data_IF_732552612242
#
_entry.id   IF_732552612242
#
_cell.length_a   1.000
_cell.length_b   1.000
_cell.length_c   1.000
_cell.angle_alpha   90.00
_cell.angle_beta   90.00
_cell.angle_gamma   90.00
#
_symmetry.space_group_name_H-M   'P 1'
#
loop_
_entity.id
_entity.type
_entity.pdbx_description
1 polymer ?
#
# COMPACT_ATOMS: atom_id res chain seq x y z
N UNK A 1 28.66 17.04 29.61
CA UNK A 1 27.48 16.06 29.80
C UNK A 1 26.71 15.50 28.73
N UNK A 2 26.54 14.61 28.56
CA UNK A 2 25.65 14.13 27.54
C UNK A 2 24.61 14.54 27.87
N UNK A 3 23.64 15.31 26.90
CA UNK A 3 22.30 15.30 26.92
C UNK A 3 21.96 13.64 26.69
N UNK A 4 21.77 13.33 27.25
CA UNK A 4 20.51 11.96 27.02
C UNK A 4 19.33 12.98 26.76
N UNK A 5 19.30 12.81 25.57
CA UNK A 5 17.74 12.85 24.89
C UNK A 5 16.42 12.72 25.10
N UNK A 6 16.17 12.83 26.06
CA UNK A 6 14.60 12.24 26.89
C UNK A 6 13.78 11.77 25.68
N UNK A 7 13.41 10.90 25.58
CA UNK A 7 11.76 10.49 24.30
C UNK A 7 10.91 11.49 24.42
N UNK A 8 10.81 11.69 25.71
CA UNK A 8 9.66 13.34 25.97
C UNK A 8 10.71 14.35 24.98
N UNK A 9 11.56 15.30 25.18
CA UNK A 9 11.98 15.68 24.56
C UNK A 9 11.72 16.01 22.93
N UNK A 10 11.63 14.35 22.06
CA UNK A 10 11.33 14.32 20.31
C UNK A 10 9.98 14.61 20.53
N UNK A 11 8.69 13.98 21.09
CA UNK A 11 7.42 13.82 21.21
C UNK A 11 7.07 15.34 21.16
N UNK A 12 7.63 16.22 22.12
CA UNK A 12 7.02 17.45 22.58
C UNK A 12 7.71 18.49 20.74
N UNK A 13 8.92 17.86 20.22
CA UNK A 13 9.16 18.47 19.29
C UNK A 13 8.72 18.15 17.99
N UNK A 14 7.87 17.40 18.08
CA UNK A 14 6.82 16.38 16.84
C UNK A 14 5.91 17.25 17.05
N UNK A 15 5.07 17.36 18.24
CA UNK A 15 4.13 17.81 18.70
C UNK A 15 3.98 19.25 18.48
N UNK A 16 5.04 20.07 18.52
CA UNK A 16 5.02 21.70 18.49
C UNK A 16 4.84 22.14 16.85
N UNK A 17 5.80 21.27 16.09
CA UNK A 17 5.61 21.46 14.75
C UNK A 17 5.14 20.20 13.64
N UNK A 18 3.71 19.70 14.52
CA UNK A 18 3.07 18.87 14.20
C UNK A 18 2.21 19.45 12.95
N UNK A 19 1.89 21.07 12.57
CA UNK A 19 1.45 21.28 11.41
C UNK A 19 2.20 21.05 10.08
N UNK A 20 3.50 21.35 10.51
CA UNK A 20 4.32 21.03 9.15
C UNK A 20 4.71 20.37 9.00
N UNK A 21 4.49 18.87 10.06
CA UNK A 21 4.67 17.65 9.26
C UNK A 21 3.22 16.96 8.45
N UNK A 22 1.71 17.60 8.77
CA UNK A 22 0.98 17.51 8.25
C UNK A 22 0.95 17.92 6.98
N UNK A 23 1.09 19.22 6.96
CA UNK A 23 1.28 19.96 5.69
C UNK A 23 2.73 18.91 4.58
N UNK A 24 3.58 18.49 4.86
CA UNK A 24 4.27 17.61 3.77
C UNK A 24 3.83 16.49 3.87
N UNK A 25 3.53 15.80 5.02
CA UNK A 25 2.56 14.77 4.19
C UNK A 25 1.28 14.76 3.32
N UNK A 26 0.36 15.55 3.62
CA UNK A 26 -1.07 16.09 2.57
C UNK A 26 -0.07 16.95 1.11
N UNK A 27 0.95 17.44 1.00
CA UNK A 27 1.85 17.89 -0.02
C UNK A 27 2.16 16.80 -1.00
N UNK A 28 3.21 15.82 -0.14
CA UNK A 28 3.40 14.62 -0.56
C UNK A 28 2.70 13.63 -1.06
N UNK A 29 1.54 13.08 -0.53
CA UNK A 29 0.25 12.39 -1.01
C UNK A 29 -0.31 12.88 -1.82
N UNK A 30 -0.43 14.33 -1.85
CA UNK A 30 -1.21 14.98 -3.16
C UNK A 30 -0.33 14.61 -4.39
N UNK A 31 1.07 14.90 -4.42
CA UNK A 31 1.63 15.04 -5.74
C UNK A 31 2.19 13.27 -6.22
N UNK A 32 1.67 12.18 -5.01
CA UNK A 32 2.26 11.08 -5.63
C UNK A 32 0.91 10.85 -5.77
N UNK A 33 -0.19 11.26 -4.92
CA UNK A 33 -1.94 10.46 -5.54
C UNK A 33 -2.09 11.05 -7.37
N UNK A 34 -1.68 12.54 -7.77
CA UNK A 34 -1.53 12.88 -9.27
C UNK A 34 -0.77 12.39 -10.18
N UNK A 35 0.65 12.34 -9.70
CA UNK A 35 1.44 11.16 -10.60
C UNK A 35 1.14 10.30 -11.05
N UNK A 36 0.61 9.03 -9.81
CA UNK A 36 -0.07 8.16 -9.99
C UNK A 36 -1.35 7.73 -10.89
N UNK A 37 -2.31 8.62 -10.77
CA UNK A 37 -3.52 8.83 -11.28
C UNK A 37 -3.45 9.23 -12.92
N UNK A 38 -2.68 10.34 -12.73
CA UNK A 38 -2.56 10.92 -14.29
C UNK A 38 -1.55 10.46 -15.48
N UNK A 39 -0.17 10.70 -14.92
CA UNK A 39 1.03 10.19 -15.51
C UNK A 39 0.99 9.11 -15.46
N UNK A 40 0.96 7.51 -15.03
CA UNK A 40 1.07 6.18 -14.63
C UNK A 40 -0.29 5.82 -16.11
N UNK A 41 0.55 5.28 -17.29
CA UNK A 41 -1.24 4.29 -18.14
C UNK A 41 -1.34 3.18 -17.30
N UNK A 42 -2.56 3.45 -17.13
CA UNK A 42 -3.22 2.08 -16.97
C UNK A 42 -2.96 0.95 -17.26
N UNK A 43 -2.48 -0.29 -16.70
CA UNK A 43 -2.24 -1.42 -17.27
C UNK A 43 -3.44 -2.48 -16.89
N UNK A 44 -3.68 -3.10 -18.15
CA UNK A 44 -4.21 -4.16 -18.25
C UNK A 44 -3.68 -5.90 -17.83
N UNK A 45 -4.22 -6.74 -17.07
CA UNK A 45 -4.24 -8.14 -17.10
C UNK A 45 -5.28 -9.03 -17.61
N UNK A 46 -4.57 -10.03 -18.62
CA UNK A 46 -5.64 -11.21 -19.05
C UNK A 46 -4.39 -12.18 -18.57
N UNK A 47 -5.69 -13.22 -18.01
CA UNK A 47 -4.77 -14.67 -17.70
C UNK A 47 -5.54 -15.80 -19.12
N UNK A 48 -5.08 -16.83 -18.96
CA UNK A 48 -5.03 -18.20 -19.16
C UNK A 48 -4.52 -19.26 -18.68
N UNK A 49 -5.31 -20.35 -18.35
CA UNK A 49 -5.21 -21.85 -17.46
C UNK A 49 -4.83 -22.54 -18.29
N UNK A 50 -4.23 -22.94 -17.97
CA UNK A 50 -3.30 -24.21 -18.60
C UNK A 50 -3.14 -25.78 -17.47
N UNK A 51 -3.74 -26.58 -17.93
CA UNK A 51 -3.39 -27.80 -17.59
C UNK A 51 -2.30 -28.76 -17.69
N UNK A 52 -1.44 -29.32 -16.89
CA UNK A 52 -0.77 -30.23 -17.36
C UNK A 52 -1.03 -32.03 -17.18
N UNK A 53 -1.15 -32.77 -17.47
CA UNK A 53 -1.75 -34.09 -16.73
C UNK A 53 -0.47 -35.01 -17.82
N UNK A 54 0.09 -36.43 -16.98
CA UNK A 54 0.52 -37.13 -17.69
C UNK A 54 -0.42 -38.23 -17.46
N UNK A 55 -0.49 -39.02 -18.77
CA UNK A 55 -1.44 -40.09 -18.65
C UNK A 55 -0.20 -40.99 -18.44
N UNK A 56 -1.02 -41.95 -17.23
CA UNK A 56 0.47 -43.14 -16.71
C UNK A 56 -0.14 -43.90 -17.75
N UNK A 57 0.38 -44.27 -18.44
CA UNK A 57 0.69 -45.66 -19.57
C UNK A 57 -0.28 -47.00 -18.83
N UNK A 58 -0.18 -46.95 -17.84
CA UNK A 58 -0.14 -48.61 -16.99
C UNK A 58 -2.04 -48.80 -16.37
N UNK A 59 -2.30 -49.48 -16.95
CA UNK A 59 -3.40 -49.72 -16.58
C UNK A 59 -4.12 -50.53 -15.17
N UNK A 60 -3.51 -50.13 -14.06
CA UNK A 60 -3.82 -50.30 -13.02
C UNK A 60 -4.81 -49.44 -12.61
N UNK A 61 -5.66 -49.42 -12.20
CA UNK A 61 -7.50 -48.49 -11.74
C UNK A 61 -7.31 -48.54 -10.50
N UNK A 62 -6.47 -48.94 -9.42
CA UNK A 62 -7.23 -48.81 -8.13
C UNK A 62 -5.42 -48.34 -7.11
N UNK A 63 -4.86 -47.79 -7.66
CA UNK A 63 -3.74 -46.91 -6.55
C UNK A 63 -3.51 -45.31 -7.21
N UNK A 64 -3.76 -44.54 -6.55
CA UNK A 64 -3.62 -43.15 -6.76
C UNK A 64 -2.24 -43.04 -6.04
N UNK A 65 -1.40 -42.74 -7.06
CA UNK A 65 -0.06 -43.11 -6.90
C UNK A 65 0.29 -41.37 -6.21
N UNK A 66 0.53 -41.10 -4.79
CA UNK A 66 0.75 -40.24 -4.58
C UNK A 66 2.69 -39.56 -4.85
N UNK A 67 3.18 -40.52 -5.02
CA UNK A 67 4.37 -39.87 -5.92
C UNK A 67 4.79 -39.50 -7.02
N UNK A 68 3.37 -39.78 -8.00
CA UNK A 68 3.01 -39.57 -9.56
C UNK A 68 2.66 -38.06 -9.54
N UNK A 69 1.52 -37.64 -7.97
CA UNK A 69 0.98 -36.39 -7.64
C UNK A 69 2.38 -35.37 -7.79
N UNK A 70 3.13 -35.89 -6.55
CA UNK A 70 4.39 -35.18 -6.15
C UNK A 70 5.20 -34.88 -7.35
N UNK A 71 5.54 -35.88 -8.58
CA UNK A 71 6.44 -35.38 -9.41
C UNK A 71 5.84 -34.95 -10.46
N UNK A 72 4.50 -34.52 -10.36
CA UNK A 72 3.62 -33.93 -11.67
C UNK A 72 3.31 -32.07 -11.08
N UNK A 73 3.88 -31.96 -9.63
CA UNK A 73 3.78 -30.48 -8.87
C UNK A 73 5.44 -30.16 -8.95
N UNK A 74 5.66 -30.75 -9.26
CA UNK A 74 7.30 -30.25 -9.37
C UNK A 74 7.67 -29.86 -10.75
N UNK A 75 7.12 -31.04 -12.00
CA UNK A 75 7.55 -30.33 -13.51
C UNK A 75 6.41 -29.02 -13.63
N UNK A 76 5.84 -28.89 -12.64
CA UNK A 76 4.79 -27.29 -13.16
C UNK A 76 5.72 -26.19 -13.10
N UNK A 77 6.92 -26.58 -11.86
CA UNK A 77 7.56 -25.39 -11.61
C UNK A 77 8.46 -25.39 -13.00
N UNK A 78 9.38 -26.36 -13.58
CA UNK A 78 9.89 -26.22 -14.61
C UNK A 78 8.68 -25.72 -15.89
N UNK A 79 7.85 -26.02 -15.96
CA UNK A 79 6.89 -25.85 -17.04
C UNK A 79 6.80 -23.96 -16.85
N UNK A 80 6.74 -22.98 -16.01
CA UNK A 80 6.56 -21.96 -15.58
C UNK A 80 7.68 -21.57 -16.00
N UNK A 81 9.19 -21.81 -15.99
CA UNK A 81 10.82 -21.34 -16.32
C UNK A 81 10.42 -21.56 -17.72
N UNK A 82 9.81 -22.45 -18.26
CA UNK A 82 9.99 -22.79 -19.79
C UNK A 82 9.38 -21.99 -20.83
N UNK A 83 8.08 -21.63 -19.95
CA UNK A 83 7.14 -20.84 -20.61
C UNK A 83 7.93 -19.59 -21.45
N UNK A 84 8.69 -18.89 -19.86
CA UNK A 84 9.73 -17.81 -20.42
C UNK A 84 10.91 -17.81 -20.91
N UNK A 85 11.28 -18.65 -21.58
CA UNK A 85 12.47 -19.18 -22.17
C UNK A 85 12.42 -18.61 -23.61
N UNK A 86 13.17 -18.30 -24.38
CA UNK A 86 13.09 -17.96 -26.17
C UNK A 86 12.57 -19.00 -26.61
N UNK A 87 12.61 -20.07 -26.16
CA UNK A 87 12.28 -21.42 -26.77
C UNK A 87 11.02 -21.63 -27.15
N UNK A 88 10.37 -21.03 -26.14
CA UNK A 88 8.49 -20.82 -26.61
C UNK A 88 8.24 -19.34 -26.78
N UNK A 89 9.10 -18.19 -26.48
CA UNK A 89 8.69 -16.76 -27.03
C UNK A 89 9.32 -16.58 -28.40
N UNK A 90 10.40 -17.11 -28.98
CA UNK A 90 10.43 -16.93 -29.99
C UNK A 90 9.68 -17.94 -31.38
N UNK A 91 8.69 -18.56 -30.70
CA UNK A 91 7.77 -19.84 -31.59
C UNK A 91 6.64 -18.47 -31.54
N UNK A 92 6.34 -17.60 -30.61
CA UNK A 92 5.63 -16.96 -30.53
C UNK A 92 5.63 -15.61 -31.28
N UNK A 93 6.74 -15.00 -31.15
CA UNK A 93 7.05 -14.46 -32.14
C UNK A 93 6.87 -14.56 -33.76
N UNK A 94 7.48 -15.63 -33.64
CA UNK A 94 7.30 -16.21 -35.47
C UNK A 94 6.02 -16.56 -35.58
N UNK A 95 4.97 -17.60 -35.41
CA UNK A 95 3.44 -17.61 -35.21
C UNK A 95 2.95 -16.72 -35.46
N UNK A 96 2.98 -15.27 -34.47
CA UNK A 96 2.10 -14.37 -34.51
C UNK A 96 2.92 -12.93 -34.57
N UNK A 97 2.85 -12.74 -35.60
CA UNK A 97 4.14 -11.86 -36.40
C UNK A 97 2.89 -10.52 -36.03
N UNK A 98 2.09 -10.52 -35.91
CA UNK A 98 0.45 -9.44 -35.83
C UNK A 98 0.74 -8.61 -34.78
N UNK A 99 1.68 -9.26 -33.95
CA UNK A 99 1.77 -9.02 -32.41
C UNK A 99 2.66 -7.48 -32.05
N UNK A 100 3.68 -7.75 -33.10
CA UNK A 100 4.68 -6.61 -33.33
C UNK A 100 5.72 -6.44 -31.97
N UNK A 101 5.71 -8.12 -31.25
CA UNK A 101 6.84 -8.07 -29.79
C UNK A 101 8.23 -8.50 -30.53
N UNK A 102 9.29 -8.61 -29.76
CA UNK A 102 10.27 -9.48 -29.12
C UNK A 102 10.05 -10.54 -28.51
N UNK A 103 10.99 -11.83 -28.80
CA UNK A 103 10.86 -12.28 -27.11
C UNK A 103 11.05 -11.71 -26.09
N UNK A 104 12.02 -10.87 -26.03
CA UNK A 104 12.42 -9.92 -24.63
C UNK A 104 11.15 -9.17 -24.05
N UNK A 105 10.46 -8.34 -25.44
CA UNK A 105 8.99 -7.44 -24.47
C UNK A 105 8.29 -8.39 -24.52
N UNK A 106 7.75 -10.16 -24.96
CA UNK A 106 7.40 -11.03 -24.23
C UNK A 106 7.65 -11.44 -23.20
N UNK A 107 8.84 -11.54 -22.54
CA UNK A 107 9.19 -12.06 -21.09
C UNK A 107 8.87 -10.73 -20.40
N UNK A 108 8.91 -9.97 -20.56
CA UNK A 108 8.67 -8.72 -19.53
C UNK A 108 7.15 -8.65 -19.09
N UNK A 109 6.71 -9.01 -20.49
CA UNK A 109 5.02 -8.74 -20.13
C UNK A 109 4.29 -10.12 -19.71
N UNK A 110 4.82 -10.98 -19.60
CA UNK A 110 4.65 -12.00 -18.89
C UNK A 110 4.89 -12.72 -17.89
N UNK A 111 3.98 -13.22 -17.01
CA UNK A 111 4.12 -13.51 -15.52
C UNK A 111 3.37 -15.25 -15.67
N UNK A 112 3.92 -15.93 -15.18
CA UNK A 112 3.03 -17.34 -15.22
C UNK A 112 3.56 -18.16 -13.30
N UNK A 113 2.07 -18.06 -12.92
CA UNK A 113 1.92 -18.75 -11.44
C UNK A 113 1.35 -19.96 -11.28
N UNK A 114 1.24 -20.21 -10.66
CA UNK A 114 0.62 -21.49 -10.55
C UNK A 114 0.03 -22.19 -8.81
N UNK A 115 -1.31 -22.63 -8.73
CA UNK A 115 -1.51 -22.80 -7.50
C UNK A 115 -0.72 -23.89 -6.68
N UNK A 116 -0.60 -23.27 -5.20
CA UNK A 116 0.06 -24.17 -5.00
C UNK A 116 -0.91 -25.85 -4.97
N UNK A 117 0.51 -26.89 -4.97
CA UNK A 117 -0.24 -28.36 -4.84
C UNK A 117 -1.09 -29.00 -5.97
N UNK A 118 -1.45 -28.11 -6.99
CA UNK A 118 -2.13 -28.17 -8.60
C UNK A 118 -1.58 -28.87 -9.58
N UNK A 119 -2.13 -28.73 -10.60
CA UNK A 119 -1.75 -29.20 -11.87
C UNK A 119 -2.08 -27.88 -12.50
N UNK A 120 -2.56 -26.87 -12.43
CA UNK A 120 -2.88 -25.90 -12.93
C UNK A 120 -1.60 -24.88 -13.04
N UNK A 121 -1.38 -24.11 -14.28
CA UNK A 121 -0.28 -22.88 -14.37
C UNK A 121 -1.70 -21.80 -14.73
N UNK A 122 -1.30 -20.99 -14.60
CA UNK A 122 -2.26 -19.29 -14.93
C UNK A 122 -0.66 -18.40 -15.32
N UNK A 123 -1.05 -18.24 -17.04
CA UNK A 123 -0.01 -17.48 -17.51
C UNK A 123 -1.12 -15.78 -17.68
N UNK A 124 0.00 -15.14 -17.14
CA UNK A 124 -0.90 -13.89 -17.09
C UNK A 124 -0.11 -13.03 -17.74
N UNK A 125 -0.44 -12.04 -18.67
CA UNK A 125 -0.33 -11.01 -19.23
C UNK A 125 -0.44 -9.72 -19.38
N UNK A 126 0.71 -8.52 -18.91
CA UNK A 126 0.08 -7.16 -18.91
C UNK A 126 0.31 -6.10 -19.63
N UNK A 127 -0.11 -5.56 -20.16
CA UNK A 127 -0.14 -4.93 -21.74
C UNK A 127 -1.17 -3.58 -20.91
N UNK A 128 -1.18 -2.47 -21.66
CA UNK A 128 -1.74 -1.04 -21.70
C UNK A 128 -3.14 -1.46 -21.80
N UNK A 129 -3.49 -2.24 -23.49
CA UNK A 129 -4.34 -2.64 -24.07
C UNK A 129 -5.10 -3.99 -23.34
N UNK A 130 -6.35 -4.21 -22.42
CA UNK A 130 -6.91 -5.87 -22.24
C UNK A 130 -6.70 -6.53 -23.23
N UNK A 131 -7.61 -6.19 -24.62
CA UNK A 131 -7.29 -7.02 -25.73
C UNK A 131 -6.41 -7.90 -25.87
N UNK A 132 -5.16 -6.84 -26.16
CA UNK A 132 -3.82 -7.52 -27.11
C UNK A 132 -3.02 -8.07 -25.24
N UNK A 133 -3.48 -8.09 -24.45
CA UNK A 133 -2.53 -9.07 -23.27
C UNK A 133 -3.67 -10.33 -23.02
N UNK A 134 -4.74 -10.28 -23.86
CA UNK A 134 -5.36 -11.36 -23.99
C UNK A 134 -5.37 -12.09 -24.74
N UNK A 135 -4.92 -11.60 -26.18
CA UNK A 135 -4.29 -12.10 -27.21
C UNK A 135 -3.17 -12.74 -27.38
N UNK A 136 -1.90 -11.74 -26.24
CA UNK A 136 -1.09 -12.58 -25.97
C UNK A 136 -0.55 -13.81 -25.30
N UNK A 137 -1.93 -13.41 -24.34
CA UNK A 137 -2.02 -14.89 -23.30
C UNK A 137 -2.32 -15.94 -23.98
N UNK A 138 -3.39 -16.13 -24.64
CA UNK A 138 -3.97 -16.66 -26.05
C UNK A 138 -2.59 -17.31 -26.79
N UNK A 139 -1.61 -16.76 -27.39
CA UNK A 139 -0.41 -16.75 -28.50
C UNK A 139 0.20 -17.58 -27.90
N UNK A 140 0.62 -17.25 -26.53
CA UNK A 140 1.44 -17.97 -25.78
C UNK A 140 1.38 -19.68 -25.31
N UNK A 141 -0.24 -19.64 -24.59
CA UNK A 141 -0.88 -21.08 -24.47
C UNK A 141 -0.95 -21.98 -25.61
N UNK A 142 -0.83 -21.12 -26.93
CA UNK A 142 -1.67 -21.84 -27.67
C UNK A 142 0.08 -22.64 -28.53
N UNK A 143 0.71 -22.19 -28.54
CA UNK A 143 2.32 -22.09 -28.66
C UNK A 143 2.91 -23.25 -27.50
N UNK A 144 2.92 -22.55 -26.29
CA UNK A 144 3.04 -24.09 -25.27
C UNK A 144 2.25 -25.12 -25.73
N UNK A 145 1.22 -24.88 -25.76
CA UNK A 145 0.05 -26.70 -25.93
C UNK A 145 0.75 -27.78 -27.13
N UNK A 146 1.43 -26.57 -28.32
CA UNK A 146 1.92 -27.48 -29.21
C UNK A 146 3.15 -27.51 -28.79
N UNK A 147 4.45 -26.74 -28.66
CA UNK A 147 5.84 -27.80 -28.50
C UNK A 147 5.89 -28.18 -27.22
N UNK A 148 5.65 -27.93 -26.26
CA UNK A 148 6.04 -28.73 -24.93
C UNK A 148 5.80 -30.45 -25.38
N UNK A 149 4.82 -30.85 -25.54
CA UNK A 149 4.67 -32.60 -26.42
C UNK A 149 5.77 -32.56 -26.87
N UNK A 150 6.71 -31.95 -27.82
CA UNK A 150 7.86 -32.43 -28.70
C UNK A 150 9.00 -31.72 -28.23
N UNK A 151 9.35 -31.30 -26.68
CA UNK A 151 10.47 -31.08 -26.52
C UNK A 151 10.11 -32.21 -25.25
N UNK A 152 9.23 -32.49 -24.41
CA UNK A 152 9.83 -33.33 -23.01
C UNK A 152 8.69 -34.46 -23.02
N UNK A 153 8.10 -34.81 -24.35
CA UNK A 153 7.55 -36.07 -24.57
C UNK A 153 6.41 -36.17 -23.81
N UNK A 154 5.84 -35.09 -23.31
CA UNK A 154 4.24 -35.19 -22.40
C UNK A 154 3.32 -35.07 -23.51
N UNK A 155 2.11 -35.87 -22.93
CA UNK A 155 0.81 -35.62 -24.16
C UNK A 155 0.33 -35.21 -23.66
N UNK A 156 -0.33 -34.44 -22.48
CA UNK A 156 -1.52 -33.92 -21.83
C UNK A 156 -1.29 -32.22 -21.60
N UNK A 157 -0.86 -31.39 -22.30
CA UNK A 157 -1.02 -29.86 -22.02
C UNK A 157 -2.19 -29.72 -22.68
N UNK A 158 -3.37 -29.40 -21.38
CA UNK A 158 -4.79 -28.81 -22.48
C UNK A 158 -5.14 -27.50 -21.90
N UNK A 159 -5.21 -26.01 -22.21
CA UNK A 159 -6.36 -25.11 -22.30
C UNK A 159 -7.37 -25.16 -21.56
N UNK A 160 -7.29 -24.59 -20.21
CA UNK A 160 -8.68 -24.94 -19.43
C UNK A 160 -9.62 -23.65 -19.86
N UNK A 161 -9.10 -22.39 -19.68
CA UNK A 161 -9.50 -21.63 -19.97
C UNK A 161 -8.70 -20.24 -21.05
N UNK A 162 -9.44 -19.76 -22.11
CA UNK A 162 -8.36 -19.07 -22.85
C UNK A 162 -9.23 -17.73 -22.02
N UNK A 163 -8.39 -16.63 -22.17
CA UNK A 163 -8.36 -15.51 -21.68
C UNK A 163 -9.38 -14.52 -22.93
N UNK A 164 -10.69 -13.84 -22.18
CA UNK A 164 -11.72 -13.35 -23.14
C UNK A 164 -11.32 -12.65 -23.85
N UNK A 165 -11.32 -12.23 -25.11
CA UNK A 165 -11.37 -11.10 -26.24
C UNK A 165 -12.14 -10.08 -25.92
N UNK A 166 -13.31 -10.65 -25.71
CA UNK A 166 -14.21 -9.53 -25.28
C UNK A 166 -14.95 -9.93 -23.90
N UNK A 167 -14.80 -9.48 -22.48
CA UNK A 167 -15.08 -9.59 -21.51
C UNK A 167 -16.30 -9.45 -20.91
N UNK A 168 -17.06 -9.96 -20.52
CA UNK A 168 -18.82 -9.43 -20.21
C UNK A 168 -18.48 -8.22 -19.14
N UNK A 169 -17.87 -7.80 -18.31
CA UNK A 169 -17.65 -7.21 -17.40
C UNK A 169 -15.99 -6.11 -18.10
N UNK A 170 -16.54 -5.06 -17.79
CA UNK A 170 -15.43 -3.95 -18.50
C UNK A 170 -13.90 -4.39 -17.41
N UNK A 171 -12.79 -4.33 -18.07
CA UNK A 171 -12.03 -5.08 -17.20
C UNK A 171 -11.14 -3.61 -16.39
N UNK A 172 -10.68 -3.89 -14.95
CA UNK A 172 -9.94 -3.36 -14.13
C UNK A 172 -8.48 -3.04 -14.79
N UNK A 173 -7.91 -2.13 -14.44
CA UNK A 173 -6.60 -1.87 -14.30
C UNK A 173 -5.61 -2.80 -13.31
N UNK A 174 -4.57 -3.45 -13.52
CA UNK A 174 -4.36 -3.76 -12.29
C UNK A 174 -3.17 -2.74 -11.74
N UNK A 175 -2.75 -1.88 -12.49
CA UNK A 175 -1.47 -1.09 -12.12
C UNK A 175 -2.07 0.43 -13.13
N UNK A 176 -1.68 1.93 -12.10
CA UNK A 176 -0.99 1.86 -10.76
C UNK A 176 -1.88 1.01 -9.96
N UNK A 177 -0.91 0.92 -8.67
CA UNK A 177 -2.15 0.43 -7.15
C UNK A 177 -1.85 2.19 -6.63
N UNK A 178 -3.17 2.63 -7.15
CA UNK A 178 -2.95 4.15 -6.17
C UNK A 178 -2.67 3.94 -4.66
N UNK A 179 -3.62 3.10 -3.46
CA UNK A 179 -3.65 2.85 -2.48
C UNK A 179 -2.15 2.64 -2.30
N UNK A 180 -1.58 1.82 -2.77
CA UNK A 180 -0.16 1.20 -2.15
C UNK A 180 1.07 2.10 -2.59
N UNK A 181 0.75 3.16 -3.60
CA UNK A 181 1.70 4.31 -3.54
C UNK A 181 1.37 5.19 -2.75
N UNK A 182 0.16 5.29 -2.67
CA UNK A 182 -0.03 6.41 -1.40
C UNK A 182 0.19 6.33 -0.13
N UNK A 183 0.32 4.56 0.64
CA UNK A 183 0.67 4.56 1.70
C UNK A 183 2.43 4.62 1.64
N UNK A 184 2.70 3.96 0.83
CA UNK A 184 4.59 3.93 0.48
C UNK A 184 4.27 5.77 0.75
N UNK A 185 4.47 6.70 -0.10
CA UNK A 185 4.17 7.88 -0.45
C UNK A 185 3.90 8.74 1.30
N UNK A 186 2.93 8.22 1.87
CA UNK A 186 2.73 9.01 3.38
C UNK A 186 4.06 8.31 4.28
N UNK A 187 4.27 6.99 4.65
CA UNK A 187 5.96 6.58 5.11
C UNK A 187 6.68 7.46 4.85
N UNK A 188 7.13 7.77 3.70
CA UNK A 188 8.37 8.77 3.30
C UNK A 188 7.99 10.02 3.70
N UNK A 189 7.44 10.75 3.61
CA UNK A 189 6.38 11.98 3.40
C UNK A 189 6.68 12.04 4.86
N UNK A 190 5.99 11.02 6.27
CA UNK A 190 5.85 11.24 7.41
C UNK A 190 7.78 10.99 8.34
N UNK A 191 8.91 9.96 7.68
CA UNK A 191 9.69 10.43 7.85
C UNK A 191 10.55 11.33 7.58
N UNK A 192 10.16 12.03 6.37
CA UNK A 192 11.15 13.51 6.01
C UNK A 192 10.58 14.70 6.87
N UNK A 193 8.87 14.55 7.39
CA UNK A 193 8.21 15.35 7.95
C UNK A 193 8.86 15.27 9.40
N UNK A 194 8.91 14.25 10.19
CA UNK A 194 9.37 14.30 10.90
C UNK A 194 11.35 14.76 11.32
N UNK A 195 12.05 14.32 10.62
CA UNK A 195 13.23 14.54 10.33
C UNK A 195 13.54 16.11 9.93
N UNK A 196 12.61 16.79 9.18
CA UNK A 196 12.74 18.11 8.58
C UNK A 196 12.82 18.72 10.57
N UNK A 197 11.27 18.08 10.79
CA UNK A 197 10.67 18.85 12.10
C UNK A 197 12.33 18.99 13.28
N UNK A 198 12.69 17.79 13.40
CA UNK A 198 14.32 17.52 14.30
C UNK A 198 15.01 18.36 14.10
N UNK A 199 15.48 18.52 12.49
CA UNK A 199 16.14 19.54 11.67
C UNK A 199 16.20 21.01 11.97
N UNK A 200 14.78 21.23 11.91
CA UNK A 200 14.36 22.90 12.33
C UNK A 200 14.11 23.17 13.46
N UNK A 201 14.18 22.08 14.90
CA UNK A 201 14.65 22.86 16.08
C UNK A 201 16.09 22.43 16.54
N UNK A 202 16.70 21.86 15.72
CA UNK A 202 18.32 21.66 16.03
C UNK A 202 18.56 22.73 15.56
N UNK A 203 18.31 23.69 14.61
CA UNK A 203 18.69 24.77 14.01
C UNK A 203 17.55 26.47 14.44
N UNK A 204 17.02 25.47 15.68
CA UNK A 204 16.10 27.15 16.39
C UNK A 204 17.28 27.06 17.95
N UNK A 205 18.16 28.15 17.73
CA UNK A 205 18.78 28.78 18.49
C UNK A 205 18.36 29.33 19.46
N UNK A 206 16.76 29.78 19.64
CA UNK A 206 16.05 30.70 20.22
C UNK A 206 16.21 30.20 21.69
N UNK A 207 16.39 30.84 22.49
CA UNK A 207 16.65 30.68 23.80
C UNK A 207 15.11 30.75 24.21
N UNK A 208 14.69 29.50 24.63
CA UNK A 208 13.30 29.67 25.40
C UNK A 208 12.56 28.64 26.90
N UNK A 209 13.99 28.24 27.42
CA UNK A 209 13.90 27.73 28.70
C UNK A 209 14.65 28.46 29.91
N UNK A 210 14.54 28.30 31.17
CA UNK A 210 14.99 29.20 31.94
C UNK A 210 16.75 27.98 32.08
N UNK A 211 16.60 26.75 31.48
CA UNK A 211 17.71 26.09 31.37
C UNK A 211 18.60 26.40 30.18
N UNK A 212 17.94 27.09 29.50
CA UNK A 212 18.54 27.95 28.32
C UNK A 212 19.35 29.01 28.13
N UNK A 213 18.73 29.74 29.23
CA UNK A 213 19.83 30.87 29.80
C UNK A 213 20.74 30.73 30.73
N UNK A 214 20.39 29.65 31.88
CA UNK A 214 21.40 29.15 32.74
C UNK A 214 22.71 28.74 32.02
N UNK A 215 22.69 27.87 30.74
CA UNK A 215 23.33 27.05 29.83
C UNK A 215 24.38 28.17 28.90
N UNK A 216 23.56 29.33 29.05
CA UNK A 216 24.47 30.01 27.79
C UNK A 216 25.11 31.29 28.24
N UNK A 217 24.19 31.92 29.46
CA UNK A 217 25.22 33.05 30.29
C UNK A 217 25.86 32.82 31.86
N UNK A 218 25.42 31.05 32.12
CA UNK A 218 26.16 30.86 33.43
C UNK A 218 25.98 31.64 34.70
N UNK A 219 24.77 32.63 34.89
CA UNK A 219 24.02 33.13 35.73
C UNK A 219 22.43 32.62 35.96
N UNK A 220 21.93 32.53 37.13
CA UNK A 220 20.87 32.26 37.82
C UNK A 220 20.00 33.81 37.49
N UNK A 221 18.52 33.27 36.86
CA UNK A 221 17.33 33.37 36.64
C UNK A 221 16.93 34.51 38.40
N UNK A 222 17.15 35.66 37.95
CA UNK A 222 16.79 36.35 38.83
C UNK A 222 14.93 36.41 39.14
N UNK A 223 14.35 36.76 38.50
CA UNK A 223 12.74 36.54 37.95
C UNK A 223 12.43 36.26 36.73
N UNK A 224 11.19 35.74 37.15
CA UNK A 224 10.44 35.02 35.34
C UNK A 224 9.03 35.86 34.76
N UNK A 225 9.27 37.00 34.18
CA UNK A 225 7.75 37.84 33.81
C UNK A 225 6.90 36.95 32.51
N UNK A 226 5.81 36.78 33.35
CA UNK A 226 4.96 36.00 32.70
C UNK A 226 4.52 37.03 31.40
N UNK A 227 4.37 37.13 30.42
CA UNK A 227 3.57 37.72 29.47
C UNK A 227 1.77 37.30 29.46
N UNK A 228 1.25 38.11 30.62
CA UNK A 228 -0.18 38.04 30.23
C UNK A 228 -0.98 38.20 28.84
N UNK A 229 -1.25 37.76 28.20
CA UNK A 229 -2.35 38.03 27.48
C UNK A 229 -3.66 38.44 27.55
N UNK A 230 -3.75 39.59 27.25
CA UNK A 230 -4.85 40.61 27.29
C UNK A 230 -5.76 39.36 26.87
N UNK A 231 -6.75 39.09 27.83
CA UNK A 231 -7.98 38.61 27.79
C UNK A 231 -8.92 38.91 27.15
N UNK A 232 -9.63 39.13 26.57
CA UNK A 232 -10.62 39.38 25.64
C UNK A 232 -11.85 40.35 26.89
N UNK A 233 -12.00 41.56 26.52
CA UNK A 233 -13.12 41.73 27.62
C UNK A 233 -14.18 40.82 27.45
N UNK A 234 -14.19 40.00 29.00
CA UNK A 234 -15.72 39.83 29.28
C UNK A 234 -16.40 41.19 29.47
N UNK A 235 -17.77 40.97 28.57
CA UNK A 235 -18.79 41.40 28.66
C UNK A 235 -19.39 41.41 30.16
N UNK A 236 -19.43 42.45 30.49
CA UNK A 236 -19.71 43.29 31.53
C UNK A 236 -20.98 43.19 31.49
N UNK A 237 -22.23 42.35 32.21
CA UNK A 237 -23.77 42.45 32.63
C UNK A 237 -23.41 43.11 33.51
N UNK A 238 -24.78 44.30 33.87
CA UNK A 238 -24.87 45.22 34.25
C UNK A 238 -25.38 44.21 35.60
N UNK A 239 -24.84 44.13 36.93
CA UNK A 239 -25.41 43.46 38.20
C UNK A 239 -26.47 44.33 38.27
N UNK A 240 -27.48 44.67 38.39
CA UNK A 240 -29.01 45.15 39.02
C UNK A 240 -28.78 45.39 40.65
N UNK A 241 -28.21 45.95 41.55
CA UNK A 241 -28.20 46.40 43.15
C UNK A 241 -29.62 46.59 43.32
N UNK A 242 -30.82 45.42 43.96
CA UNK A 242 -31.54 45.35 44.60
C UNK A 242 -31.54 45.45 46.11
N UNK A 243 -31.19 46.43 47.26
CA UNK A 243 -31.33 46.32 48.29
C UNK A 243 -32.44 45.90 48.89
N UNK A 244 -32.62 45.30 49.85
CA UNK A 244 -33.55 45.22 50.95
C UNK A 244 -33.25 44.37 52.24
N UNK A 245 -33.40 45.57 53.33
CA UNK A 245 -33.26 45.13 54.83
C UNK A 245 -34.01 44.26 54.88
N UNK A 246 -33.93 43.60 56.35
CA UNK A 246 -34.67 42.74 56.92
C UNK A 246 -34.82 43.34 57.95
N UNK A 247 -36.75 42.61 57.97
CA UNK A 247 -37.45 43.14 59.26
C UNK A 247 -37.61 41.60 59.85
N UNK A 248 -37.38 41.85 61.52
CA UNK A 248 -37.62 41.78 62.69
C UNK A 248 -39.03 40.73 62.88
N UNK A 249 -39.14 39.76 63.50
CA UNK A 249 -40.36 39.22 64.33
C UNK A 249 -41.06 38.21 63.57
N UNK A 250 -41.64 36.91 63.54
CA UNK A 250 -42.01 36.73 65.44
C UNK A 250 -42.28 35.04 65.66
N UNK A 251 -41.97 34.50 66.36
CA UNK A 251 -42.86 32.97 66.97
C UNK A 251 -43.76 32.66 66.73
N UNK A 252 -44.01 31.75 66.56
CA UNK A 252 -45.06 30.54 67.41
C UNK A 252 -44.93 29.12 66.70
N UNK A 253 -45.03 28.48 67.33
CA UNK A 253 -45.36 27.53 68.24
C UNK A 253 -46.04 26.09 67.14
N UNK A 254 -45.99 25.31 67.25
CA UNK A 254 -47.25 23.94 67.49
C UNK A 254 -47.19 22.89 66.47
N UNK A 255 -46.66 21.90 67.34
CA UNK A 255 -47.88 20.45 67.13
C UNK A 255 -47.30 19.50 66.41
N UNK A 256 -46.97 18.32 66.24
CA UNK A 256 -47.10 17.23 66.45
C UNK A 256 -48.34 16.32 65.49
N UNK A 257 -47.70 15.38 65.35
CA UNK A 257 -48.73 13.74 65.15
C UNK A 257 -49.43 13.87 63.77
N UNK A 258 -48.76 12.67 62.90
CA UNK A 258 -48.50 11.40 62.70
C UNK A 258 -47.73 10.61 62.25
#
# INVERSE_FOLDING_TARGET
>A
VSQELDLRGYFQIVRKRSWLIVLIVVLVCLLVGVYSAFIKKPVYEASTKIVVNQKSTQSDVNQLDLNQINTNIQLINTYKEIIKTPAILDRVVTNYPELKLSAEQLSEMVNVSSVNQTQVMTVQVQDTSYVRAAEIANAISDVFQKEIPTIFNVQNVSILNKASIEPLTRPEPVAPNIPLNMAIGFIIALMIGVGLSILLEYLDDTIKTEEDVKQILDMPTLAMIIKVGQEEKATETPRSQASTIPKRGERNHGTISK
#
